data_IF_308594343116
#
_entry.id   IF_308594343116
#
_cell.length_a   1.000
_cell.length_b   1.000
_cell.length_c   1.000
_cell.angle_alpha   90.00
_cell.angle_beta   90.00
_cell.angle_gamma   90.00
#
_symmetry.space_group_name_H-M   'P 1'
#
loop_
_entity.id
_entity.type
_entity.pdbx_description
1 polymer ?
#
# COMPACT_ATOMS: atom_id res chain seq x y z
N UNK A 1 -8.66 7.51 -10.68
CA UNK A 1 -9.27 8.48 -9.97
C UNK A 1 -9.93 9.45 -10.75
N UNK A 2 -11.23 9.61 -10.14
CA UNK A 2 -12.06 10.87 -10.76
C UNK A 2 -12.53 11.52 -9.46
N UNK A 3 -13.52 12.79 -9.96
CA UNK A 3 -14.42 13.53 -8.98
C UNK A 3 -15.95 13.63 -9.74
N UNK A 4 -16.55 13.37 -8.24
CA UNK A 4 -18.28 13.36 -9.29
C UNK A 4 -18.40 14.60 -8.03
N UNK A 5 -19.14 15.64 -8.42
CA UNK A 5 -19.90 16.78 -7.68
C UNK A 5 -21.44 15.64 -7.63
N UNK A 6 -22.56 15.90 -6.59
CA UNK A 6 -23.34 15.53 -6.62
C UNK A 6 -23.82 16.76 -5.25
N UNK A 7 -24.73 17.60 -5.86
CA UNK A 7 -25.25 18.96 -4.84
C UNK A 7 -24.53 19.18 -4.48
N UNK A 8 -24.80 20.20 -2.82
CA UNK A 8 -23.65 20.60 -2.41
C UNK A 8 -22.11 19.27 -2.14
N UNK A 9 -22.27 18.26 -1.95
CA UNK A 9 -20.81 17.25 -2.18
C UNK A 9 -20.01 16.95 -2.49
N UNK A 10 -19.33 17.02 -2.82
CA UNK A 10 -18.23 16.42 -3.78
C UNK A 10 -17.91 14.37 -3.27
N UNK A 11 -17.64 14.05 -4.18
CA UNK A 11 -17.54 12.61 -4.23
C UNK A 11 -16.47 12.38 -4.88
N UNK A 12 -14.94 12.28 -4.27
CA UNK A 12 -13.85 11.85 -4.85
C UNK A 12 -13.63 10.18 -4.66
N UNK A 13 -13.54 9.55 -6.32
CA UNK A 13 -13.30 8.42 -6.53
C UNK A 13 -11.61 8.07 -6.42
N UNK A 14 -11.00 7.39 -5.59
CA UNK A 14 -10.11 7.06 -5.86
C UNK A 14 -10.01 5.48 -6.54
N UNK A 15 -8.75 5.07 -6.93
CA UNK A 15 -8.31 3.79 -6.82
C UNK A 15 -8.02 3.16 -5.90
N UNK A 16 -7.54 1.49 -5.83
CA UNK A 16 -7.59 1.19 -4.69
C UNK A 16 -6.69 1.65 -3.30
N UNK A 17 -6.04 2.55 -3.32
CA UNK A 17 -5.23 3.42 -2.48
C UNK A 17 -6.26 4.13 -1.71
N UNK A 18 -7.30 4.32 -2.02
CA UNK A 18 -8.50 4.97 -0.75
C UNK A 18 -8.34 4.77 0.80
N UNK A 19 -8.35 3.48 0.79
CA UNK A 19 -8.30 2.86 3.02
C UNK A 19 -7.42 3.65 3.21
N UNK A 20 -6.31 3.51 2.63
CA UNK A 20 -4.97 4.60 3.51
C UNK A 20 -5.13 5.78 3.52
N UNK A 21 -5.71 6.54 2.36
CA UNK A 21 -6.17 8.00 1.88
C UNK A 21 -7.24 8.15 3.11
N UNK A 22 -8.08 7.58 3.17
CA UNK A 22 -9.01 7.78 4.00
C UNK A 22 -8.65 7.95 5.47
N UNK A 23 -8.06 6.67 6.05
CA UNK A 23 -7.61 7.18 7.31
C UNK A 23 -6.48 8.03 7.45
N UNK A 24 -5.59 8.43 6.79
CA UNK A 24 -4.67 9.71 6.94
C UNK A 24 -5.61 11.07 6.76
N UNK A 25 -6.51 10.87 6.07
CA UNK A 25 -7.58 12.16 6.02
C UNK A 25 -8.41 12.10 7.17
N UNK A 26 -9.15 11.20 7.82
CA UNK A 26 -10.03 11.18 8.90
C UNK A 26 -9.10 11.32 9.93
N UNK A 27 -7.54 10.75 10.45
CA UNK A 27 -6.50 11.69 11.13
C UNK A 27 -6.47 13.08 10.86
N UNK A 28 -5.69 13.13 9.72
CA UNK A 28 -5.65 14.86 9.55
C UNK A 28 -7.06 15.45 10.04
N UNK A 29 -7.87 15.41 9.64
CA UNK A 29 -9.49 16.08 10.16
C UNK A 29 -9.37 16.30 12.04
N UNK A 30 -8.95 14.62 12.29
CA UNK A 30 -9.03 15.04 13.53
C UNK A 30 -8.07 15.44 14.59
N UNK A 31 -7.14 16.10 13.72
CA UNK A 31 -6.07 16.88 14.16
C UNK A 31 -6.23 18.48 14.37
N UNK A 32 -7.11 18.87 13.09
CA UNK A 32 -7.16 20.32 12.74
C UNK A 32 -8.66 20.96 13.36
N UNK A 33 -8.29 21.51 14.44
CA UNK A 33 -9.29 22.30 15.37
C UNK A 33 -10.00 23.40 14.53
N UNK A 34 -11.14 23.62 14.69
CA UNK A 34 -12.36 24.38 13.62
C UNK A 34 -11.60 25.93 13.67
N UNK A 35 -10.49 26.36 13.84
CA UNK A 35 -10.15 27.65 13.90
C UNK A 35 -9.23 27.89 12.21
N UNK A 36 -9.39 26.72 11.71
CA UNK A 36 -8.55 26.64 10.38
C UNK A 36 -9.46 26.76 9.24
N UNK A 37 -10.55 27.29 8.61
CA UNK A 37 -11.67 27.24 8.08
C UNK A 37 -12.02 28.73 7.47
N UNK A 38 -11.99 29.76 8.09
CA UNK A 38 -12.45 30.70 7.74
C UNK A 38 -11.67 31.48 6.82
N UNK A 39 -10.78 31.26 6.51
CA UNK A 39 -9.96 32.28 5.36
C UNK A 39 -9.89 32.40 4.14
N UNK A 40 -10.34 31.49 3.34
CA UNK A 40 -10.25 31.43 1.98
C UNK A 40 -11.48 30.99 1.17
N UNK A 41 -12.60 31.95 1.63
CA UNK A 41 -13.65 32.27 0.68
C UNK A 41 -13.92 33.29 0.42
N UNK A 42 -12.60 33.78 -0.64
CA UNK A 42 -12.88 34.79 -1.55
C UNK A 42 -11.73 35.28 -2.84
N UNK A 43 -12.46 34.85 -4.35
CA UNK A 43 -11.41 35.23 -5.53
C UNK A 43 -11.80 33.79 -6.35
N UNK A 44 -12.71 33.26 -6.78
CA UNK A 44 -12.67 33.96 -8.69
C UNK A 44 -13.62 33.26 -9.07
N UNK A 45 -14.30 34.53 -9.55
CA UNK A 45 -15.54 33.71 -10.48
C UNK A 45 -15.51 34.63 -11.98
N UNK A 46 -14.99 34.35 -12.79
CA UNK A 46 -15.38 34.56 -14.45
C UNK A 46 -15.32 33.50 -15.36
N UNK A 47 -16.62 33.64 -16.04
CA UNK A 47 -16.79 32.27 -17.09
C UNK A 47 -15.83 32.76 -18.27
N UNK A 48 -15.76 31.34 -18.68
CA UNK A 48 -16.15 31.62 -20.26
C UNK A 48 -16.55 30.55 -21.00
N UNK A 49 -17.68 30.03 -22.02
CA UNK A 49 -18.65 29.27 -22.74
C UNK A 49 -18.16 29.22 -24.14
N UNK A 50 -17.56 27.91 -24.67
CA UNK A 50 -17.33 28.08 -25.98
C UNK A 50 -18.17 26.51 -26.19
N UNK A 51 -19.10 25.89 -26.65
CA UNK A 51 -19.27 24.97 -27.23
C UNK A 51 -18.34 24.65 -28.75
N UNK A 52 -18.41 23.55 -29.15
CA UNK A 52 -18.28 23.03 -30.52
C UNK A 52 -18.46 21.26 -30.48
N UNK A 53 -19.91 21.30 -31.12
CA UNK A 53 -20.45 19.76 -31.76
C UNK A 53 -19.33 19.54 -32.98
N UNK A 54 -19.47 18.54 -33.06
CA UNK A 54 -19.34 17.17 -34.51
C UNK A 54 -19.74 16.06 -34.55
N UNK A 55 -20.90 15.76 -35.14
CA UNK A 55 -21.48 14.57 -35.82
C UNK A 55 -20.14 14.09 -36.50
N UNK A 56 -20.24 12.79 -36.73
CA UNK A 56 -20.12 12.28 -38.03
C UNK A 56 -20.35 10.22 -37.97
N UNK A 57 -21.55 10.14 -38.73
CA UNK A 57 -21.54 8.46 -38.15
C UNK A 57 -21.19 7.65 -39.84
N UNK A 58 -21.20 6.39 -39.56
CA UNK A 58 -22.06 4.84 -40.63
C UNK A 58 -20.82 4.67 -41.57
N UNK A 59 -21.08 3.47 -41.30
CA UNK A 59 -20.88 2.55 -42.09
C UNK A 59 -19.60 1.58 -43.22
N UNK A 60 -19.75 0.44 -43.17
CA UNK A 60 -20.45 -0.70 -43.73
C UNK A 60 -19.64 -2.48 -43.42
N UNK A 61 -20.35 -3.24 -43.64
CA UNK A 61 -20.16 -4.60 -44.07
C UNK A 61 -18.90 -5.74 -44.22
N UNK A 62 -19.71 -6.61 -43.14
CA UNK A 62 -19.40 -7.97 -43.57
C UNK A 62 -18.70 -8.73 -44.69
N UNK A 63 -17.69 -9.29 -43.70
CA UNK A 63 -17.82 -10.80 -45.06
C UNK A 63 -17.71 -12.15 -43.95
N UNK A 64 -18.25 -12.85 -43.74
CA UNK A 64 -17.92 -14.45 -43.34
C UNK A 64 -17.05 -15.07 -44.22
N UNK A 65 -16.13 -16.02 -43.50
CA UNK A 65 -15.52 -17.17 -44.18
C UNK A 65 -15.77 -17.89 -43.01
N UNK A 66 -16.12 -19.07 -43.08
CA UNK A 66 -16.05 -20.70 -42.31
C UNK A 66 -14.47 -21.06 -42.58
N UNK A 67 -14.19 -21.73 -41.14
CA UNK A 67 -13.12 -22.47 -40.94
C UNK A 67 -13.26 -23.03 -39.65
N UNK A 68 -13.81 -24.56 -39.62
CA UNK A 68 -13.95 -25.28 -38.87
C UNK A 68 -12.69 -25.86 -38.43
N UNK A 69 -12.14 -25.67 -37.51
CA UNK A 69 -10.63 -26.69 -37.15
C UNK A 69 -10.60 -26.92 -35.49
N UNK A 70 -10.58 -28.50 -35.12
CA UNK A 70 -10.49 -28.64 -34.41
C UNK A 70 -10.30 -28.37 -32.88
N UNK A 71 -10.98 -28.00 -31.46
CA UNK A 71 -10.39 -28.15 -30.41
C UNK A 71 -9.20 -28.56 -29.81
N UNK A 72 -8.10 -28.19 -29.81
CA UNK A 72 -7.31 -29.13 -28.86
C UNK A 72 -7.05 -28.12 -27.64
N UNK A 73 -7.96 -28.72 -26.60
CA UNK A 73 -7.36 -27.86 -25.23
C UNK A 73 -5.94 -28.30 -24.60
N UNK A 74 -4.89 -27.43 -25.19
CA UNK A 74 -3.88 -27.28 -24.44
C UNK A 74 -4.08 -26.34 -23.06
N UNK A 75 -3.88 -26.37 -22.32
CA UNK A 75 -3.61 -26.36 -21.07
C UNK A 75 -2.50 -25.11 -20.97
N UNK A 76 -2.62 -24.23 -21.36
CA UNK A 76 -1.39 -22.85 -21.13
C UNK A 76 -1.40 -22.55 -20.23
N UNK A 77 -0.24 -23.32 -19.10
CA UNK A 77 -0.19 -23.00 -17.75
C UNK A 77 0.43 -22.29 -18.03
N UNK A 78 0.04 -20.46 -17.98
CA UNK A 78 1.27 -19.38 -17.66
C UNK A 78 2.42 -20.07 -16.66
N UNK A 79 3.22 -19.84 -16.75
CA UNK A 79 4.39 -19.50 -16.15
C UNK A 79 3.99 -18.91 -14.76
N UNK A 80 4.24 -19.33 -13.55
CA UNK A 80 3.67 -18.51 -12.72
C UNK A 80 5.30 -18.57 -11.52
N UNK A 81 5.38 -17.66 -11.86
CA UNK A 81 6.85 -16.99 -11.33
C UNK A 81 6.76 -16.52 -10.18
N UNK A 82 7.12 -17.35 -9.09
CA UNK A 82 6.79 -16.53 -7.61
C UNK A 82 7.94 -15.83 -7.56
N UNK A 83 7.56 -14.60 -6.21
CA UNK A 83 8.92 -13.98 -5.88
C UNK A 83 8.86 -13.94 -4.47
N UNK A 84 9.97 -14.09 -3.83
CA UNK A 84 10.00 -14.30 -2.99
C UNK A 84 10.39 -13.10 -2.01
N UNK A 85 9.10 -12.74 -1.04
CA UNK A 85 9.80 -11.47 0.04
C UNK A 85 10.13 -11.60 1.43
N UNK A 86 11.49 -11.06 1.84
CA UNK A 86 11.89 -11.94 2.73
C UNK A 86 11.44 -10.48 4.24
N UNK A 87 11.84 -11.51 5.17
CA UNK A 87 11.52 -10.29 6.67
C UNK A 87 11.94 -9.05 6.31
N UNK A 88 11.17 -7.84 6.69
CA UNK A 88 12.41 -7.02 6.80
C UNK A 88 12.52 -7.16 8.50
N UNK A 89 12.47 -7.36 8.72
CA UNK A 89 13.09 -7.34 10.83
C UNK A 89 13.05 -8.94 11.22
N UNK A 90 13.79 -8.93 12.48
CA UNK A 90 14.05 -10.25 13.08
C UNK A 90 12.84 -10.12 13.87
N UNK A 91 11.91 -11.30 14.48
CA UNK A 91 10.89 -11.17 15.35
C UNK A 91 9.83 -12.77 15.28
N UNK A 92 8.96 -12.48 15.45
CA UNK A 92 7.55 -13.32 15.07
C UNK A 92 7.38 -13.26 13.92
N UNK A 93 6.78 -14.14 13.19
CA UNK A 93 6.02 -14.03 11.73
C UNK A 93 4.94 -14.86 11.82
N UNK A 94 3.67 -13.95 11.42
CA UNK A 94 2.40 -15.14 11.84
C UNK A 94 1.79 -14.59 10.15
N UNK A 95 0.90 -15.01 10.07
CA UNK A 95 -0.50 -14.77 8.93
C UNK A 95 -1.18 -13.04 9.17
N UNK A 96 -1.50 -12.07 8.12
CA UNK A 96 -1.88 -11.28 8.35
C UNK A 96 -3.35 -11.15 9.13
N UNK A 97 -4.03 -12.27 9.07
CA UNK A 97 -5.53 -12.03 9.71
C UNK A 97 -5.12 -12.28 11.23
N UNK A 98 -4.10 -12.62 11.57
CA UNK A 98 -3.79 -12.24 13.25
C UNK A 98 -3.27 -10.94 13.31
N UNK A 99 -3.24 -9.99 13.26
CA UNK A 99 -3.09 -8.34 13.28
C UNK A 99 -4.20 -8.15 13.90
N UNK A 100 -3.40 -7.29 15.92
CA UNK A 100 -4.66 -7.17 16.55
C UNK A 100 -5.25 -5.63 15.60
N UNK A 101 -5.60 -5.22 14.60
CA UNK A 101 -6.42 -4.50 13.69
C UNK A 101 -6.99 -4.84 13.14
N UNK A 102 -8.89 -4.63 12.71
CA UNK A 102 -9.16 -5.23 12.02
C UNK A 102 -8.95 -4.81 10.39
N UNK A 103 -8.42 -3.71 10.08
CA UNK A 103 -8.29 -3.30 9.19
C UNK A 103 -6.55 -3.84 8.36
N UNK A 104 -6.04 -4.31 8.95
CA UNK A 104 -5.36 -4.92 8.97
C UNK A 104 -5.62 -6.69 8.66
N UNK A 105 -6.67 -7.32 9.71
CA UNK A 105 -6.88 -8.53 9.83
C UNK A 105 -7.39 -9.12 8.43
N UNK A 106 -8.74 -7.87 8.09
CA UNK A 106 -9.25 -8.06 6.97
C UNK A 106 -8.86 -8.16 5.45
N UNK A 107 -7.59 -7.82 5.65
CA UNK A 107 -6.64 -7.76 3.99
C UNK A 107 -7.26 -6.84 3.29
N UNK A 108 -7.95 -5.58 3.42
CA UNK A 108 -8.43 -4.61 2.94
C UNK A 108 -7.47 -3.57 2.32
N UNK A 109 -6.30 -3.63 3.25
CA UNK A 109 -5.14 -2.75 2.91
C UNK A 109 -4.17 -3.63 1.72
N UNK A 110 -4.44 -4.67 1.67
CA UNK A 110 -3.53 -5.52 0.67
C UNK A 110 -3.33 -7.21 1.87
N UNK A 111 -2.69 -8.05 0.98
CA UNK A 111 -2.27 -8.90 1.69
C UNK A 111 -0.91 -9.15 1.86
N UNK A 112 -0.59 -9.93 3.16
CA UNK A 112 0.95 -10.46 3.63
C UNK A 112 0.73 -10.88 4.48
N UNK A 113 2.26 -10.87 5.16
CA UNK A 113 2.17 -11.15 6.99
C UNK A 113 2.44 -10.17 7.82
N UNK A 114 2.26 -10.42 9.37
CA UNK A 114 2.45 -9.29 10.54
C UNK A 114 4.27 -9.84 10.76
N UNK A 115 4.84 -9.04 11.42
CA UNK A 115 5.81 -9.73 12.05
C UNK A 115 5.90 -8.80 13.30
N UNK A 116 6.12 -9.75 14.69
CA UNK A 116 6.22 -9.21 15.47
C UNK A 116 8.07 -8.87 16.37
N UNK A 117 8.13 -7.85 15.90
CA UNK A 117 9.66 -7.56 15.87
C UNK A 117 10.41 -7.86 17.36
N UNK A 118 11.84 -8.44 17.62
CA UNK A 118 12.23 -8.91 18.61
C UNK A 118 13.85 -7.77 18.71
N UNK A 119 13.78 -7.22 17.68
CA UNK A 119 15.10 -6.44 17.69
C UNK A 119 14.51 -4.87 16.75
N UNK A 120 15.25 -4.57 17.10
CA UNK A 120 14.92 -2.68 16.70
C UNK A 120 15.28 -2.21 15.67
N UNK A 121 15.49 -2.92 14.13
CA UNK A 121 15.87 -2.59 12.91
C UNK A 121 15.30 -3.13 12.07
N UNK A 122 14.81 -2.16 11.32
CA UNK A 122 13.47 -2.48 9.60
C UNK A 122 14.36 -2.23 8.46
N UNK A 123 14.70 -3.74 7.60
CA UNK A 123 15.50 -3.55 6.32
C UNK A 123 14.90 -4.03 5.46
N UNK A 124 14.85 -3.21 4.47
CA UNK A 124 14.79 -3.55 2.85
C UNK A 124 14.51 -5.37 2.52
N UNK A 125 13.67 -5.23 2.70
CA UNK A 125 13.24 -6.70 2.05
C UNK A 125 13.23 -7.22 1.25
N UNK A 126 13.61 -6.59 -0.30
CA UNK A 126 14.14 -6.99 -1.64
C UNK A 126 14.64 -5.71 -2.00
N UNK A 127 15.75 -5.88 -3.24
CA UNK A 127 16.33 -4.53 -3.95
C UNK A 127 14.97 -3.99 -4.39
N UNK A 128 14.91 -2.77 -4.03
CA UNK A 128 13.56 -1.83 -4.86
C UNK A 128 14.42 -0.08 -4.56
N UNK A 129 13.03 0.37 -4.20
CA UNK A 129 12.82 1.83 -4.49
C UNK A 129 11.56 2.23 -3.40
N UNK A 130 12.23 3.33 -1.98
CA UNK A 130 11.39 3.71 -1.02
C UNK A 130 9.96 4.67 -1.92
N UNK A 131 9.29 4.51 -1.76
CA UNK A 131 7.97 5.30 -2.86
C UNK A 131 7.91 6.64 -1.96
N UNK A 132 7.60 6.31 -0.18
CA UNK A 132 7.25 7.58 0.54
C UNK A 132 7.77 6.79 1.86
N UNK A 133 7.75 7.92 3.00
CA UNK A 133 8.00 7.95 4.59
C UNK A 133 6.86 8.68 4.77
N UNK A 134 5.83 8.34 5.99
CA UNK A 134 5.25 8.99 6.38
C UNK A 134 5.56 9.82 7.72
N UNK A 135 5.13 11.32 7.65
CA UNK A 135 5.59 12.23 8.65
C UNK A 135 5.78 12.12 9.74
N UNK A 136 4.65 11.02 10.79
CA UNK A 136 5.31 10.22 11.64
C UNK A 136 5.78 9.08 11.51
N UNK A 137 6.39 8.64 11.10
CA UNK A 137 7.76 8.03 10.57
C UNK A 137 7.28 6.23 10.92
N UNK A 138 6.24 6.05 11.05
CA UNK A 138 5.34 4.96 11.79
C UNK A 138 5.47 4.10 10.39
N UNK A 139 5.17 4.17 9.11
CA UNK A 139 4.97 3.42 8.31
C UNK A 139 6.41 3.76 6.92
N UNK A 140 6.22 3.12 6.07
CA UNK A 140 7.05 3.58 4.59
C UNK A 140 6.39 2.72 3.33
N UNK A 141 6.52 3.38 2.29
CA UNK A 141 5.92 2.62 0.84
C UNK A 141 6.51 2.47 0.10
N UNK A 142 7.05 1.27 -0.04
CA UNK A 142 8.34 0.32 -0.80
C UNK A 142 7.74 -0.56 -2.39
N UNK A 143 8.59 0.15 -2.92
CA UNK A 143 8.25 -0.97 -4.36
C UNK A 143 9.55 -1.72 -4.94
N UNK A 144 9.85 -2.79 -4.93
CA UNK A 144 10.89 -3.76 -5.35
C UNK A 144 10.41 -3.98 -7.06
N UNK A 145 12.07 -4.11 -7.33
CA UNK A 145 12.57 -3.92 -8.42
C UNK A 145 12.10 -4.83 -9.49
N UNK A 146 11.12 -6.27 -8.75
CA UNK A 146 10.31 -6.47 -9.87
C UNK A 146 8.70 -6.46 -9.83
N UNK A 147 8.70 -4.93 -8.80
CA UNK A 147 6.82 -4.05 -9.18
C UNK A 147 6.03 -4.49 -8.36
N UNK A 148 6.32 -4.99 -7.26
CA UNK A 148 5.87 -5.48 -6.10
C UNK A 148 5.29 -3.86 -5.39
N UNK A 149 4.74 -3.73 -5.07
CA UNK A 149 4.39 -2.36 -4.17
C UNK A 149 4.13 -3.18 -3.17
N UNK A 150 4.39 -2.52 -2.04
CA UNK A 150 4.50 -3.25 -0.61
C UNK A 150 3.77 -1.85 0.54
N UNK A 151 3.92 -2.21 1.86
CA UNK A 151 3.81 -1.20 2.79
C UNK A 151 4.24 -1.60 3.65
N UNK A 152 5.35 -1.14 4.83
CA UNK A 152 5.99 -1.83 6.19
C UNK A 152 5.63 -0.72 6.98
N UNK A 153 4.28 -0.86 7.80
CA UNK A 153 3.80 -0.32 9.49
C UNK A 153 4.11 -1.10 10.51
N UNK A 154 5.05 -0.22 10.68
CA UNK A 154 5.78 -0.56 12.55
C UNK A 154 5.03 0.02 13.52
N UNK A 155 4.23 -1.66 14.18
CA UNK A 155 3.14 -1.25 15.48
C UNK A 155 1.85 -0.77 14.88
N UNK A 156 0.90 -1.21 15.72
CA UNK A 156 -0.33 -0.66 15.64
C UNK A 156 -0.71 0.77 16.26
N UNK A 157 -1.68 1.79 15.84
CA UNK A 157 -1.92 3.09 16.35
C UNK A 157 -0.72 3.62 16.91
N UNK A 158 0.41 3.55 15.96
CA UNK A 158 1.70 4.29 16.32
C UNK A 158 1.80 5.78 15.42
N UNK A 159 1.01 5.57 14.53
CA UNK A 159 0.98 7.38 14.03
C UNK A 159 1.20 8.38 15.25
N UNK A 160 -0.26 7.95 16.17
CA UNK A 160 0.06 8.58 17.75
C UNK A 160 1.23 9.20 18.66
N UNK A 161 2.44 8.04 18.09
CA UNK A 161 3.69 8.91 18.91
C UNK A 161 4.23 10.00 18.05
N UNK A 162 3.52 10.37 17.06
CA UNK A 162 3.76 11.83 16.39
C UNK A 162 5.86 11.49 16.20
N UNK A 163 5.82 10.08 15.25
CA UNK A 163 7.85 9.72 14.98
C UNK A 163 8.31 9.43 16.02
N UNK A 164 8.03 9.30 17.53
CA UNK A 164 9.02 9.40 18.58
C UNK A 164 9.13 7.44 18.76
N UNK A 165 10.13 7.38 18.34
CA UNK A 165 10.71 5.75 18.96
C UNK A 165 11.52 5.57 17.28
N UNK A 166 11.24 6.54 16.19
CA UNK A 166 11.61 6.16 15.32
C UNK A 166 12.59 6.69 14.41
N UNK A 167 14.09 6.18 13.63
CA UNK A 167 15.24 7.08 13.37
C UNK A 167 14.86 6.19 11.79
N UNK A 168 14.40 7.30 10.96
CA UNK A 168 14.55 6.78 9.61
C UNK A 168 15.79 7.00 8.64
N UNK A 169 16.26 6.40 8.32
CA UNK A 169 17.22 6.20 7.34
C UNK A 169 17.64 6.27 5.88
N UNK A 170 16.65 6.15 5.35
CA UNK A 170 16.40 6.73 4.01
C UNK A 170 15.14 7.72 3.66
N UNK A 171 15.09 7.97 2.32
CA UNK A 171 14.03 9.03 1.85
C UNK A 171 13.64 8.78 0.89
N UNK A 172 12.43 9.27 0.49
CA UNK A 172 11.13 8.58 -0.65
C UNK A 172 12.34 9.00 -1.74
N UNK A 173 11.92 8.02 -2.71
CA UNK A 173 12.53 8.02 -4.23
C UNK A 173 14.32 7.41 -3.92
N UNK A 174 14.67 7.09 -2.89
CA UNK A 174 15.74 6.09 -2.24
C UNK A 174 15.49 4.71 -3.03
N UNK A 175 16.72 4.46 -4.05
CA UNK A 175 16.75 2.97 -4.41
C UNK A 175 17.91 2.49 -3.27
N UNK A 176 17.40 1.14 -2.88
CA UNK A 176 18.29 0.75 -1.59
C UNK A 176 18.07 -0.90 -1.76
N UNK A 177 19.35 -1.74 -1.65
CA UNK A 177 19.68 -2.87 -1.80
C UNK A 177 18.44 -4.00 -0.51
N UNK A 178 18.59 -4.94 -1.29
CA UNK A 178 18.29 -6.00 0.20
C UNK A 178 18.78 -6.26 1.07
N UNK A 179 18.47 -5.84 2.12
CA UNK A 179 18.86 -5.58 3.75
C UNK A 179 19.82 -4.59 4.14
N UNK A 180 19.94 -3.29 3.27
CA UNK A 180 20.14 -1.99 3.60
C UNK A 180 19.31 -1.34 5.01
N UNK A 181 19.12 -0.54 5.88
CA UNK A 181 18.66 -0.26 7.12
C UNK A 181 17.94 0.39 6.36
N UNK A 182 16.35 0.87 6.35
CA UNK A 182 15.54 1.52 6.54
C UNK A 182 15.04 2.65 7.66
N UNK A 183 15.27 1.53 9.00
CA UNK A 183 14.61 2.82 9.91
C UNK A 183 15.33 1.44 11.16
N UNK A 184 15.44 2.45 12.05
CA UNK A 184 15.91 1.99 13.65
C UNK A 184 14.72 2.67 14.63
N UNK A 185 14.18 1.58 15.39
CA UNK A 185 13.19 1.13 16.02
C UNK A 185 13.48 1.60 17.78
N UNK A 186 13.16 2.25 18.92
CA UNK A 186 13.58 2.14 20.15
C UNK A 186 12.08 1.47 20.44
N UNK A 187 12.66 0.21 20.66
CA UNK A 187 11.72 -0.57 20.71
C UNK A 187 10.64 -0.96 22.25
N UNK A 188 11.71 -0.59 23.33
CA UNK A 188 11.05 -0.30 24.52
C UNK A 188 10.54 0.77 24.69
N UNK A 189 10.71 1.89 24.07
CA UNK A 189 9.80 3.28 23.86
C UNK A 189 8.69 2.51 22.82
N UNK A 190 8.36 1.91 22.00
CA UNK A 190 7.02 1.36 21.46
C UNK A 190 6.44 0.95 22.15
N UNK A 191 7.23 -0.24 22.66
CA UNK A 191 6.25 -1.33 23.78
C UNK A 191 5.47 -0.67 24.68
N UNK A 192 6.12 0.46 25.18
CA UNK A 192 5.47 1.39 26.34
C UNK A 192 4.66 2.14 25.95
N UNK A 193 4.11 2.68 24.77
CA UNK A 193 3.46 3.92 23.84
C UNK A 193 2.37 3.44 23.68
N UNK A 194 2.46 1.93 22.86
CA UNK A 194 1.77 1.61 21.76
C UNK A 194 0.98 0.43 22.06
N UNK A 195 -0.39 0.57 21.63
CA UNK A 195 -1.12 -0.52 22.05
C UNK A 195 -0.49 -2.05 21.49
N UNK A 196 0.09 -2.04 20.23
CA UNK A 196 1.37 -3.55 20.05
C UNK A 196 2.44 -3.01 18.82
N UNK A 197 3.28 -3.63 19.05
CA UNK A 197 4.61 -3.59 18.06
C UNK A 197 4.20 -4.11 16.99
N UNK A 198 3.39 -5.34 16.93
CA UNK A 198 2.89 -5.90 15.37
C UNK A 198 3.22 -5.13 14.50
N UNK A 199 4.20 -5.58 13.32
CA UNK A 199 4.80 -5.10 12.67
C UNK A 199 4.07 -5.31 10.99
N UNK A 200 2.52 -5.57 10.63
CA UNK A 200 1.74 -5.80 9.01
C UNK A 200 3.06 -5.21 7.99
N UNK A 201 3.34 -6.07 7.56
CA UNK A 201 4.36 -6.53 5.91
C UNK A 201 3.35 -6.36 4.70
N UNK A 202 2.67 -5.17 4.05
CA UNK A 202 1.66 -5.88 3.39
C UNK A 202 2.02 -5.69 1.70
N UNK A 203 1.99 -6.62 0.77
CA UNK A 203 1.68 -5.81 -0.91
C UNK A 203 0.44 -5.72 -1.02
N UNK A 204 0.14 -4.07 -1.70
CA UNK A 204 -0.89 -3.37 -1.69
C UNK A 204 -1.23 -3.60 -3.13
N UNK A 205 -1.00 -3.97 -4.18
CA UNK A 205 -0.85 -4.17 -5.66
C UNK A 205 -1.22 -5.27 -6.18
N UNK A 206 -1.77 -6.26 -5.60
CA UNK A 206 -2.30 -7.44 -6.23
C UNK A 206 -3.10 -8.04 -6.86
N UNK A 207 -2.20 -8.46 -8.75
CA UNK A 207 -3.29 -8.48 -9.49
C UNK A 207 -4.45 -9.88 -9.56
N UNK A 208 -5.40 -9.89 -9.90
CA UNK A 208 -6.27 -10.73 -9.59
C UNK A 208 -5.56 -12.10 -10.20
N UNK A 209 -4.52 -12.54 -10.23
CA UNK A 209 -4.19 -14.29 -10.89
C UNK A 209 -2.74 -13.95 -9.32
N UNK A 210 -2.99 -12.71 -8.72
CA UNK A 210 -1.29 -13.05 -7.73
C UNK A 210 -2.30 -13.70 -6.17
N UNK A 211 -1.25 -14.39 -5.76
CA UNK A 211 -1.85 -14.69 -4.43
C UNK A 211 -0.73 -14.75 -3.05
N UNK A 212 -0.75 -14.39 -2.26
CA UNK A 212 -0.02 -14.32 -0.59
C UNK A 212 0.18 -15.81 -0.28
N UNK A 213 1.47 -16.50 -0.11
CA UNK A 213 1.31 -17.42 0.76
C UNK A 213 2.24 -17.43 1.51
N UNK A 214 2.32 -17.18 3.02
CA UNK A 214 3.02 -17.37 4.29
C UNK A 214 3.96 -18.63 3.92
N UNK A 215 5.44 -18.12 3.93
CA UNK A 215 6.49 -19.08 4.06
C UNK A 215 6.92 -19.67 5.51
N UNK A 216 7.28 -18.25 6.05
CA UNK A 216 7.79 -18.72 7.69
C UNK A 216 7.09 -18.32 8.53
N UNK A 217 6.12 -19.12 9.21
CA UNK A 217 5.29 -18.95 10.41
C UNK A 217 6.31 -19.10 11.76
N UNK A 218 5.95 -17.67 12.93
CA UNK A 218 7.33 -18.34 13.71
C UNK A 218 8.52 -17.46 13.76
N UNK A 219 9.51 -18.10 14.18
CA UNK A 219 10.94 -16.90 14.37
C UNK A 219 11.35 -17.02 13.32
N UNK A 220 11.48 -15.59 12.77
CA UNK A 220 12.35 -15.41 11.43
C UNK A 220 13.38 -14.32 11.64
N UNK A 221 14.47 -14.21 11.12
CA UNK A 221 15.66 -13.72 11.17
C UNK A 221 14.77 -12.13 9.71
N UNK A 222 15.40 -11.22 9.77
CA UNK A 222 15.46 -10.05 9.10
C UNK A 222 16.79 -10.51 7.60
N UNK A 223 15.88 -10.81 6.59
CA UNK A 223 16.28 -11.63 5.16
C UNK A 223 15.97 -12.27 4.77
N UNK A 224 14.90 -13.33 6.00
CA UNK A 224 14.85 -14.61 5.69
C UNK A 224 13.68 -14.58 4.82
N UNK A 225 13.13 -15.99 3.78
CA UNK A 225 11.86 -15.70 3.17
C UNK A 225 10.49 -15.65 4.43
N UNK A 226 9.63 -14.81 4.10
CA UNK A 226 8.54 -14.19 4.56
C UNK A 226 7.57 -15.01 4.58
N UNK A 227 7.44 -14.23 2.88
CA UNK A 227 6.28 -15.13 2.06
C UNK A 227 6.02 -15.12 0.49
N UNK A 228 5.75 -15.11 -0.47
CA UNK A 228 5.66 -15.86 -1.51
C UNK A 228 4.11 -15.56 -2.46
#
# INVERSE_FOLDING_TARGET
>A
SGVVHKGQGVQIIYGPRVTVIKSDLEDYLASVTEEHFEDDAAENNTADTAEAKNENAASDKAQESDVKAEKEAGDVKEPTSTVIISSPMTGIAADLSTAPDEAFASKMMGDGAVVTPEEGVVVAPEDGTVLFVFDTKHALGFTTDSGIGMIIHVGIDTVKLEGKGFDVQVEAGQHVNKGDVLMKLDLDYLKANAPSVTTPVICTELKDNQKIRLITDGAIKAGEPLYA
#
